data_IF_710566138764
#
_entry.id   IF_710566138764
#
_cell.length_a   1.000
_cell.length_b   1.000
_cell.length_c   1.000
_cell.angle_alpha   90.00
_cell.angle_beta   90.00
_cell.angle_gamma   90.00
#
_symmetry.space_group_name_H-M   'P 1'
#
loop_
_entity.id
_entity.type
_entity.pdbx_description
1 polymer ?
#
# COMPACT_ATOMS: atom_id res chain seq x y z
N UNK A 1 -13.55 13.59 4.44
CA UNK A 1 -13.20 12.50 4.26
C UNK A 1 -13.13 11.63 5.79
N UNK A 2 -13.70 10.53 5.22
CA UNK A 2 -14.18 9.64 5.84
C UNK A 2 -13.09 9.54 6.71
N UNK A 3 -11.98 8.97 6.38
CA UNK A 3 -10.43 8.72 7.29
C UNK A 3 -10.53 9.92 8.50
N UNK A 4 -10.84 10.90 8.36
CA UNK A 4 -11.32 11.78 9.57
C UNK A 4 -12.25 11.45 10.36
N UNK A 5 -13.39 10.60 10.16
CA UNK A 5 -14.29 10.44 11.12
C UNK A 5 -14.38 8.95 11.80
N UNK A 6 -13.61 8.09 10.92
CA UNK A 6 -13.91 6.95 11.15
C UNK A 6 -12.27 6.31 10.69
N UNK A 7 -10.98 6.38 11.36
CA UNK A 7 -9.61 6.47 11.04
C UNK A 7 -9.62 5.06 11.14
N UNK A 8 -10.10 4.40 11.94
CA UNK A 8 -9.71 2.95 12.58
C UNK A 8 -10.12 1.89 11.13
N UNK A 9 -11.51 2.60 10.51
CA UNK A 9 -12.00 1.69 9.32
C UNK A 9 -10.84 1.50 8.24
N UNK A 10 -9.92 2.64 8.14
CA UNK A 10 -8.80 2.65 7.47
C UNK A 10 -7.37 1.49 7.40
N UNK A 11 -7.08 1.52 8.90
CA UNK A 11 -6.26 0.81 9.16
C UNK A 11 -6.57 -0.58 9.01
N UNK A 12 -7.70 -0.88 9.53
CA UNK A 12 -8.25 -2.08 9.71
C UNK A 12 -8.76 -3.27 7.84
N UNK A 13 -9.19 -2.21 7.60
CA UNK A 13 -9.12 -2.41 5.57
C UNK A 13 -7.92 -2.35 4.66
N UNK A 14 -6.82 -1.93 4.99
CA UNK A 14 -6.04 -1.74 4.44
C UNK A 14 -4.67 -2.15 5.00
N UNK A 15 -4.60 -2.07 6.36
CA UNK A 15 -3.10 -2.88 7.24
C UNK A 15 -3.51 -4.15 7.14
N UNK A 16 -4.81 -4.34 7.93
CA UNK A 16 -5.09 -5.93 8.61
C UNK A 16 -5.46 -6.73 7.35
N UNK A 17 -6.68 -6.26 6.77
CA UNK A 17 -7.59 -6.88 5.70
C UNK A 17 -5.65 -7.42 4.64
N UNK A 18 -4.88 -6.35 4.25
CA UNK A 18 -4.31 -6.80 3.06
C UNK A 18 -2.88 -7.26 3.82
N UNK A 19 -2.02 -7.27 5.07
CA UNK A 19 -1.24 -8.54 5.43
C UNK A 19 -2.38 -9.75 5.14
N UNK A 20 -3.62 -10.11 5.59
CA UNK A 20 -4.75 -11.42 5.60
C UNK A 20 -4.26 -11.62 4.18
N UNK A 21 -4.33 -10.74 3.07
CA UNK A 21 -4.37 -11.18 1.64
C UNK A 21 -3.36 -11.34 1.49
N UNK A 22 -1.72 -10.99 1.89
CA UNK A 22 -0.71 -10.85 1.31
C UNK A 22 -0.86 -13.21 2.05
N UNK A 23 -1.05 -12.89 2.95
CA UNK A 23 -0.57 -14.22 3.98
C UNK A 23 -1.97 -15.10 3.23
N UNK A 24 -2.60 -15.35 2.79
CA UNK A 24 -3.43 -16.41 1.68
C UNK A 24 -2.49 -16.35 0.77
N UNK A 25 -1.74 -15.37 -0.39
CA UNK A 25 -0.86 -15.61 -1.50
C UNK A 25 0.21 -16.56 -0.92
N UNK A 26 0.63 -16.17 0.20
CA UNK A 26 1.67 -17.27 0.83
C UNK A 26 1.41 -18.86 0.80
N UNK A 27 0.20 -18.78 1.47
CA UNK A 27 -0.32 -19.82 1.92
C UNK A 27 -1.09 -20.97 0.56
N UNK A 28 -1.24 -20.29 -0.14
CA UNK A 28 -2.21 -20.99 -1.50
C UNK A 28 -1.09 -20.17 -2.46
N UNK A 29 -0.06 -20.54 -2.99
CA UNK A 29 0.69 -20.09 -3.78
C UNK A 29 -0.30 -19.67 -5.22
N UNK A 30 -0.09 -18.21 -5.53
CA UNK A 30 -0.18 -17.66 -6.56
C UNK A 30 0.63 -16.96 -7.87
N UNK A 31 0.12 -17.09 -9.18
CA UNK A 31 1.46 -16.97 -9.99
C UNK A 31 1.77 -15.52 -9.75
N UNK A 32 0.91 -14.39 -9.67
CA UNK A 32 1.36 -13.19 -9.22
C UNK A 32 -0.01 -12.45 -8.44
N UNK A 33 0.66 -11.53 -7.29
CA UNK A 33 -0.49 -10.59 -6.64
C UNK A 33 -0.11 -9.59 -6.85
N UNK A 34 -1.82 -8.83 -7.17
CA UNK A 34 -1.71 -7.69 -7.99
C UNK A 34 -2.43 -6.66 -6.93
N UNK A 35 -1.51 -5.32 -6.27
CA UNK A 35 -2.49 -4.40 -5.73
C UNK A 35 -2.44 -3.04 -6.04
N UNK A 36 -3.63 -2.29 -5.78
CA UNK A 36 -3.56 -1.38 -5.81
C UNK A 36 -3.27 -0.08 -5.21
N UNK A 37 -2.21 0.56 -5.13
CA UNK A 37 -1.75 1.82 -4.43
C UNK A 37 -2.73 3.14 -5.17
N UNK A 38 -2.16 4.36 -4.78
CA UNK A 38 -3.12 5.74 -5.03
C UNK A 38 -2.05 6.76 -5.60
N UNK A 39 -1.87 8.21 -6.46
CA UNK A 39 -1.20 8.84 -6.58
C UNK A 39 -1.09 9.72 -5.42
N UNK A 40 -2.03 9.34 -4.26
CA UNK A 40 -1.94 10.10 -2.80
C UNK A 40 -0.80 10.34 -1.77
N UNK A 41 0.16 9.24 -2.21
CA UNK A 41 1.19 8.81 -1.26
C UNK A 41 1.87 9.78 -1.86
N UNK A 42 2.14 10.42 -2.91
CA UNK A 42 2.82 11.70 -3.32
C UNK A 42 2.61 13.20 -2.56
N UNK A 43 1.49 12.89 -1.68
CA UNK A 43 1.17 14.02 -0.60
C UNK A 43 1.22 15.67 -1.28
N UNK A 44 1.83 16.26 -1.35
CA UNK A 44 1.94 17.61 -1.39
C UNK A 44 2.81 17.78 -2.72
N UNK A 45 3.59 16.86 -3.37
CA UNK A 45 4.67 16.75 -4.54
C UNK A 45 3.67 17.83 -5.61
N UNK A 46 4.33 18.89 -5.74
CA UNK A 46 3.82 19.80 -7.40
C UNK A 46 4.57 19.93 -8.20
N UNK A 47 5.26 19.34 -8.43
CA UNK A 47 6.22 18.41 -9.74
C UNK A 47 5.95 17.50 -10.32
N UNK A 48 5.26 18.01 -11.33
CA UNK A 48 4.73 17.27 -12.34
C UNK A 48 5.34 17.19 -13.74
N UNK A 49 5.15 16.02 -14.41
CA UNK A 49 4.61 14.59 -14.17
C UNK A 49 5.45 13.87 -12.90
N UNK A 50 4.90 13.60 -11.78
CA UNK A 50 4.89 12.48 -11.07
C UNK A 50 6.13 11.44 -11.37
N UNK A 51 6.58 11.30 -10.62
CA UNK A 51 7.90 10.05 -10.70
C UNK A 51 7.77 9.11 -9.72
N UNK A 52 7.89 7.48 -10.39
CA UNK A 52 7.85 6.73 -9.43
C UNK A 52 9.28 6.60 -9.21
N UNK A 53 10.62 7.17 -9.61
CA UNK A 53 12.13 7.61 -9.14
C UNK A 53 11.62 8.23 -7.75
N UNK A 54 10.69 8.77 -7.81
CA UNK A 54 10.84 9.80 -6.51
C UNK A 54 10.40 9.30 -5.51
N UNK A 55 10.96 9.30 -4.04
CA UNK A 55 10.11 8.67 -3.03
C UNK A 55 9.10 9.61 -2.62
N UNK A 56 7.94 8.80 -1.94
CA UNK A 56 6.82 9.27 -1.89
C UNK A 56 6.28 9.05 -0.44
N UNK A 57 7.24 9.82 0.41
CA UNK A 57 7.43 9.46 2.09
C UNK A 57 6.75 10.96 2.56
N UNK A 58 6.32 11.56 2.64
CA UNK A 58 5.40 12.72 2.92
C UNK A 58 3.42 12.55 2.43
N UNK A 59 3.24 11.69 2.74
CA UNK A 59 1.50 11.43 2.94
C UNK A 59 0.85 12.42 3.84
N UNK A 60 -0.28 13.05 3.18
CA UNK A 60 -0.82 14.02 3.74
C UNK A 60 -2.44 13.53 4.37
N UNK A 61 -2.51 12.33 4.44
CA UNK A 61 -3.96 11.98 4.61
C UNK A 61 -3.11 10.49 5.59
N UNK A 62 -4.29 9.53 5.94
CA UNK A 62 -4.35 8.89 6.37
C UNK A 62 -4.52 7.95 5.66
N UNK A 63 -5.48 7.73 4.78
CA UNK A 63 -5.59 7.06 3.35
C UNK A 63 -3.75 6.64 2.61
N UNK A 64 -3.85 8.26 2.08
CA UNK A 64 -2.29 8.00 1.78
C UNK A 64 -1.29 7.01 2.56
N UNK A 65 -1.31 7.22 4.05
CA UNK A 65 -0.24 6.53 4.13
C UNK A 65 -0.43 5.00 4.89
N UNK A 66 -1.75 4.39 4.98
CA UNK A 66 -2.37 3.42 4.40
C UNK A 66 -1.85 2.79 3.19
N UNK A 67 -2.20 3.26 2.59
CA UNK A 67 -1.70 3.04 1.00
C UNK A 67 -0.18 2.94 0.50
N UNK A 68 0.47 3.52 1.36
CA UNK A 68 2.27 3.70 1.09
C UNK A 68 2.63 2.50 2.28
N UNK A 69 1.90 2.40 3.17
CA UNK A 69 2.30 1.06 3.85
C UNK A 69 2.02 -0.24 3.05
N UNK A 70 0.94 -0.67 2.41
CA UNK A 70 0.89 -1.26 1.68
C UNK A 70 2.06 -1.74 0.65
N UNK A 71 2.15 -0.93 -0.56
CA UNK A 71 3.55 -0.77 -0.48
C UNK A 71 4.88 -1.62 -0.08
N UNK A 72 5.01 -0.93 1.02
CA UNK A 72 6.15 -0.85 1.82
C UNK A 72 6.03 -2.77 2.30
N UNK A 73 4.55 -3.26 2.90
CA UNK A 73 4.12 -4.36 3.18
C UNK A 73 4.72 -5.71 2.01
N UNK A 74 3.70 -5.11 0.80
CA UNK A 74 4.19 -6.06 -0.42
C UNK A 74 5.35 -5.71 -0.80
N UNK A 75 6.58 -5.26 -0.55
CA UNK A 75 7.97 -5.35 -1.60
C UNK A 75 8.28 -5.76 0.03
N UNK A 76 8.09 -5.99 0.84
CA UNK A 76 8.92 -6.82 1.86
C UNK A 76 8.77 -8.18 2.24
N UNK A 77 7.42 -8.70 2.14
CA UNK A 77 6.63 -10.03 2.39
C UNK A 77 7.05 -10.22 1.09
N UNK A 78 6.76 -9.89 0.03
CA UNK A 78 6.39 -10.71 -1.34
C UNK A 78 8.24 -11.02 -1.98
N UNK A 79 8.93 -9.65 -1.34
CA UNK A 79 10.92 -10.49 -1.31
C UNK A 79 11.24 -11.27 -0.35
N UNK A 80 10.47 -11.81 0.67
CA UNK A 80 11.08 -12.64 1.79
C UNK A 80 10.12 -14.13 1.41
N UNK A 81 9.09 -14.15 0.52
CA UNK A 81 8.75 -15.35 0.71
C UNK A 81 8.72 -15.30 -1.06
N UNK A 82 9.35 -14.66 -1.79
CA UNK A 82 8.72 -15.02 -3.18
C UNK A 82 7.98 -14.80 -4.06
N UNK A 83 7.42 -14.31 -3.63
CA UNK A 83 5.60 -13.86 -4.03
C UNK A 83 5.65 -12.88 -5.28
N UNK A 84 5.37 -13.49 -6.42
CA UNK A 84 5.51 -12.22 -7.46
C UNK A 84 4.86 -11.37 -7.30
N UNK A 85 4.92 -9.65 -7.33
CA UNK A 85 4.31 -8.99 -6.86
C UNK A 85 4.26 -7.72 -7.49
N UNK A 86 2.69 -6.79 -8.14
CA UNK A 86 3.28 -5.48 -8.87
C UNK A 86 2.16 -4.56 -8.43
#
# INVERSE_FOLDING_TARGET
RYSLTNPQAYTHSNIDGFLSIIEGCRKYPVQHFVFASTSSVYGLNTNMPFSVKKPADHPISLYAATKKANEMMAHAYCHLYQIPAT
#
